data_IF_680716229581
#
_entry.id   IF_680716229581
#
_cell.length_a   1.000
_cell.length_b   1.000
_cell.length_c   1.000
_cell.angle_alpha   90.00
_cell.angle_beta   90.00
_cell.angle_gamma   90.00
#
_symmetry.space_group_name_H-M   'P 1'
#
loop_
_entity.id
_entity.type
_entity.pdbx_description
1 polymer ?
#
# COMPACT_ATOMS: atom_id res chain seq x y z
N UNK A 1 7.97 -38.91 32.96
CA UNK A 1 7.25 -37.84 32.26
C UNK A 1 6.57 -36.51 33.52
N UNK A 2 7.54 -35.93 33.28
CA UNK A 2 8.12 -34.84 34.20
C UNK A 2 8.50 -33.15 33.40
N UNK A 3 8.24 -33.37 32.11
CA UNK A 3 8.94 -32.37 31.49
C UNK A 3 8.10 -31.27 31.29
N UNK A 4 6.88 -31.21 31.36
CA UNK A 4 6.07 -30.53 29.86
C UNK A 4 5.42 -29.39 31.34
N UNK A 5 5.61 -29.04 32.47
CA UNK A 5 5.16 -28.06 32.98
C UNK A 5 6.19 -27.31 33.49
N UNK A 6 7.54 -27.15 33.03
CA UNK A 6 7.86 -26.11 33.26
C UNK A 6 8.51 -25.09 32.62
N UNK A 7 7.69 -25.37 31.40
CA UNK A 7 7.45 -24.68 29.84
C UNK A 7 6.86 -23.03 29.87
N UNK A 8 5.64 -23.38 30.69
CA UNK A 8 4.81 -22.14 30.16
C UNK A 8 5.02 -21.13 31.69
N UNK A 9 5.85 -21.51 32.52
CA UNK A 9 6.41 -20.38 33.41
C UNK A 9 7.64 -19.82 32.95
N UNK A 10 8.73 -20.62 32.51
CA UNK A 10 9.85 -19.82 31.80
C UNK A 10 9.02 -18.78 30.42
N UNK A 11 8.74 -19.57 29.59
CA UNK A 11 8.18 -18.67 28.76
C UNK A 11 7.30 -17.02 28.67
N UNK A 12 6.84 -17.67 29.87
CA UNK A 12 5.81 -16.23 30.60
C UNK A 12 7.33 -15.48 31.36
N UNK A 13 7.76 -15.95 32.39
CA UNK A 13 9.33 -14.95 32.79
C UNK A 13 9.97 -14.57 31.80
N UNK A 14 10.35 -14.76 30.92
CA UNK A 14 11.00 -14.47 29.33
C UNK A 14 10.26 -13.43 29.17
N UNK A 15 9.41 -13.65 28.75
CA UNK A 15 7.92 -12.32 28.37
C UNK A 15 7.54 -11.12 29.32
N UNK A 16 7.84 -11.79 30.52
CA UNK A 16 7.96 -10.80 31.71
C UNK A 16 9.04 -10.06 31.95
N UNK A 17 10.00 -10.44 31.30
CA UNK A 17 11.22 -9.65 31.85
C UNK A 17 11.68 -9.05 29.83
N UNK A 18 10.88 -9.64 29.53
CA UNK A 18 11.27 -8.72 27.68
C UNK A 18 11.01 -7.24 27.42
N UNK A 19 9.86 -7.01 28.19
CA UNK A 19 9.24 -5.47 29.05
C UNK A 19 7.39 -5.33 27.76
N UNK A 20 6.94 -4.36 27.78
CA UNK A 20 5.83 -3.88 27.06
C UNK A 20 6.09 -3.96 25.03
N UNK A 21 5.88 -4.96 24.94
CA UNK A 21 6.12 -5.33 23.28
C UNK A 21 5.59 -4.39 22.27
N UNK A 22 5.16 -3.27 22.43
CA UNK A 22 4.22 -1.95 22.52
C UNK A 22 5.23 -0.74 23.01
N UNK A 23 5.66 -0.98 23.72
CA UNK A 23 6.52 0.33 24.34
C UNK A 23 7.07 0.80 22.97
N UNK A 24 7.07 2.29 23.35
CA UNK A 24 7.99 3.36 22.25
C UNK A 24 9.24 2.99 22.63
N UNK A 25 9.98 2.96 21.13
CA UNK A 25 11.29 2.71 20.64
C UNK A 25 11.91 3.70 19.56
N UNK A 26 13.37 4.24 20.34
CA UNK A 26 13.98 4.95 19.54
C UNK A 26 14.18 4.58 18.32
N UNK A 27 13.82 5.28 17.17
CA UNK A 27 13.69 5.26 15.87
C UNK A 27 15.70 5.71 15.54
N UNK A 28 15.79 4.55 14.05
CA UNK A 28 17.27 5.12 13.81
C UNK A 28 17.61 6.12 13.41
N UNK A 29 16.60 7.21 13.18
CA UNK A 29 16.63 9.16 12.26
C UNK A 29 15.88 9.50 13.11
N UNK A 30 16.39 10.43 13.00
CA UNK A 30 15.61 11.77 13.91
C UNK A 30 13.90 11.39 13.55
N UNK A 31 12.58 11.88 14.39
CA UNK A 31 11.32 11.48 13.83
C UNK A 31 10.86 12.76 13.36
N UNK A 32 10.77 12.53 12.49
CA UNK A 32 9.49 14.11 11.50
C UNK A 32 8.09 13.72 11.93
N UNK A 33 7.70 12.70 11.88
CA UNK A 33 6.37 12.13 11.63
C UNK A 33 5.82 11.19 13.24
N UNK A 34 5.19 11.69 13.47
CA UNK A 34 4.56 11.35 14.71
C UNK A 34 3.15 10.23 14.24
N UNK A 35 2.55 9.84 13.06
CA UNK A 35 1.55 9.13 12.67
C UNK A 35 1.62 8.71 11.22
N UNK A 36 1.26 7.49 10.65
CA UNK A 36 1.32 7.28 9.76
C UNK A 36 -0.06 6.64 9.31
N UNK A 37 -0.28 7.23 8.07
CA UNK A 37 -1.73 6.93 7.19
C UNK A 37 -1.53 6.20 5.77
N UNK A 38 -1.86 5.21 5.21
CA UNK A 38 -1.23 4.76 4.04
C UNK A 38 -2.79 4.58 3.80
N UNK A 39 -3.61 4.97 2.77
CA UNK A 39 -4.20 6.00 1.80
C UNK A 39 -4.39 4.61 0.50
N UNK A 40 -4.87 3.37 0.84
CA UNK A 40 -4.90 2.55 -0.76
C UNK A 40 -6.02 2.28 -1.20
N UNK A 41 -6.06 2.30 -2.39
CA UNK A 41 -6.96 2.42 -3.42
C UNK A 41 -7.07 1.00 -4.11
N UNK A 42 -7.84 0.50 -3.58
CA UNK A 42 -8.07 -0.96 -4.22
C UNK A 42 -8.33 -1.70 -5.83
N UNK A 43 -7.34 -2.23 -6.25
CA UNK A 43 -7.48 -2.30 -7.90
C UNK A 43 -6.59 -1.23 -8.48
N UNK A 44 -5.41 -0.51 -7.64
CA UNK A 44 -5.36 0.76 -8.43
C UNK A 44 -6.05 1.77 -9.44
N UNK A 45 -5.70 3.08 -9.12
CA UNK A 45 -6.29 3.97 -9.59
C UNK A 45 -5.02 4.42 -11.30
N UNK A 46 -6.10 4.35 -12.08
CA UNK A 46 -5.47 4.57 -13.24
C UNK A 46 -4.86 6.01 -13.91
N UNK A 47 -3.70 5.78 -13.26
CA UNK A 47 -2.74 6.75 -13.80
C UNK A 47 -2.63 8.04 -14.53
N UNK A 48 -3.05 7.63 -15.78
CA UNK A 48 -2.84 8.27 -17.04
C UNK A 48 -4.46 9.33 -16.85
N UNK A 49 -5.25 9.02 -16.09
CA UNK A 49 -7.00 9.79 -15.82
C UNK A 49 -6.66 10.30 -14.55
N UNK A 50 -5.20 10.60 -14.11
CA UNK A 50 -5.52 11.05 -12.44
C UNK A 50 -4.15 12.12 -12.48
N UNK A 51 -3.35 11.46 -12.20
CA UNK A 51 -2.06 12.36 -11.79
C UNK A 51 -0.65 12.30 -12.95
N UNK A 52 -0.80 11.51 -14.25
CA UNK A 52 -0.31 11.63 -15.35
C UNK A 52 -0.72 11.74 -16.21
N UNK A 53 -0.60 12.89 -16.82
CA UNK A 53 -1.34 13.25 -18.49
C UNK A 53 -0.60 13.01 -19.30
N UNK A 54 -0.37 11.97 -20.49
CA UNK A 54 -0.36 11.32 -21.83
C UNK A 54 -0.70 12.13 -22.69
N UNK A 55 -0.03 13.49 -23.25
CA UNK A 55 -0.36 14.45 -24.59
C UNK A 55 -0.82 13.29 -25.85
N UNK A 56 0.25 12.37 -25.64
CA UNK A 56 0.31 11.18 -27.07
C UNK A 56 -1.41 10.92 -26.50
N UNK A 57 -1.73 10.13 -25.88
CA UNK A 57 -3.37 9.64 -25.80
C UNK A 57 -4.27 10.60 -26.17
N UNK A 58 -3.84 12.00 -26.06
CA UNK A 58 -5.08 13.10 -27.03
C UNK A 58 -5.06 12.93 -28.62
N UNK A 59 -3.45 13.18 -28.88
CA UNK A 59 -3.18 12.91 -29.83
C UNK A 59 -3.79 11.59 -31.07
N UNK A 60 -3.57 10.98 -30.34
CA UNK A 60 -3.72 9.64 -30.97
C UNK A 60 -4.71 8.49 -30.59
N UNK A 61 -5.69 9.26 -30.14
CA UNK A 61 -7.25 8.66 -29.92
C UNK A 61 -7.55 8.33 -30.64
N UNK A 62 -8.07 6.98 -30.81
CA UNK A 62 -9.52 6.23 -31.63
C UNK A 62 -8.15 5.53 -32.55
N UNK A 63 -7.16 5.74 -32.24
CA UNK A 63 -5.99 4.65 -33.55
C UNK A 63 -5.91 3.56 -32.85
N UNK A 64 -5.79 2.38 -33.71
CA UNK A 64 -5.51 1.27 -33.16
C UNK A 64 -4.06 0.93 -33.00
N UNK A 65 -3.67 0.28 -31.94
CA UNK A 65 -2.23 -0.44 -31.88
C UNK A 65 -1.91 -1.64 -31.99
N UNK A 66 -1.06 -2.52 -32.29
CA UNK A 66 -0.77 -3.68 -31.70
C UNK A 66 -0.64 -3.78 -30.69
N UNK A 67 -1.04 -4.99 -29.72
CA UNK A 67 -1.21 -5.41 -28.59
C UNK A 67 -0.10 -6.39 -28.67
N UNK A 68 1.53 -5.37 -28.33
CA UNK A 68 2.85 -5.74 -28.22
C UNK A 68 3.26 -6.32 -26.90
N UNK A 69 2.72 -6.40 -25.51
CA UNK A 69 2.74 -7.02 -24.40
C UNK A 69 2.55 -8.14 -24.25
N UNK A 70 3.90 -8.79 -23.58
CA UNK A 70 3.62 -10.32 -23.50
C UNK A 70 2.46 -10.97 -22.93
N UNK A 71 1.87 -10.85 -22.04
CA UNK A 71 1.11 -10.53 -21.43
C UNK A 71 -0.88 -10.92 -22.09
N UNK A 72 -0.64 -9.62 -22.64
CA UNK A 72 -1.87 -9.68 -23.58
C UNK A 72 -1.81 -9.94 -25.07
N UNK A 73 -0.45 -10.04 -26.17
CA UNK A 73 -0.20 -10.08 -27.30
C UNK A 73 -1.29 -11.14 -27.77
N UNK A 74 -1.42 -12.72 -26.93
CA UNK A 74 -1.84 -13.43 -27.27
C UNK A 74 -3.41 -13.89 -26.67
N UNK A 75 -4.00 -13.05 -26.23
CA UNK A 75 -4.97 -13.15 -25.12
C UNK A 75 -6.39 -13.40 -26.23
N UNK A 76 -7.68 -13.61 -26.37
CA UNK A 76 -8.63 -13.31 -26.94
C UNK A 76 -9.56 -12.12 -26.68
N UNK A 77 -9.84 -11.42 -27.77
CA UNK A 77 -10.38 -10.23 -26.99
C UNK A 77 -9.36 -8.58 -27.40
N UNK A 78 -7.96 -9.28 -27.76
CA UNK A 78 -7.03 -8.36 -27.83
C UNK A 78 -6.29 -8.22 -28.91
N UNK A 79 -7.02 -8.93 -30.35
CA UNK A 79 -6.79 -8.58 -31.50
C UNK A 79 -6.23 -7.50 -32.02
N UNK A 80 -6.98 -6.44 -31.45
CA UNK A 80 -7.40 -4.89 -31.49
C UNK A 80 -7.51 -4.04 -30.50
N UNK A 81 -6.46 -3.39 -30.09
CA UNK A 81 -6.76 -2.54 -29.15
C UNK A 81 -6.32 -0.88 -29.84
N UNK A 82 -7.02 0.06 -28.98
CA UNK A 82 -7.44 1.56 -29.43
C UNK A 82 -6.75 1.87 -28.10
N UNK A 83 -6.11 3.44 -28.55
CA UNK A 83 -5.95 4.00 -27.72
C UNK A 83 -6.64 4.82 -27.28
N UNK A 84 -7.48 5.31 -25.87
CA UNK A 84 -8.45 6.15 -25.46
C UNK A 84 -7.33 7.51 -24.82
N UNK A 85 -7.93 8.50 -25.40
CA UNK A 85 -7.70 9.49 -24.44
C UNK A 85 -8.64 9.36 -22.72
N UNK A 86 -7.87 10.36 -21.70
CA UNK A 86 -8.47 10.71 -20.41
C UNK A 86 -10.27 11.53 -20.81
N UNK A 87 -10.65 10.74 -20.41
CA UNK A 87 -12.21 12.02 -20.02
C UNK A 87 -12.40 13.12 -19.55
N UNK A 88 -11.78 13.17 -18.48
CA UNK A 88 -11.07 14.23 -17.49
C UNK A 88 -9.83 15.37 -17.91
N UNK A 89 -10.25 16.43 -17.48
CA UNK A 89 -9.28 17.28 -18.10
C UNK A 89 -8.30 17.77 -16.91
N UNK A 90 -7.07 18.02 -17.64
CA UNK A 90 -6.00 18.31 -16.49
C UNK A 90 -5.56 19.92 -16.55
N UNK A 91 -5.02 19.92 -15.37
CA UNK A 91 -4.52 21.44 -14.91
C UNK A 91 -3.63 21.60 -14.14
N UNK A 92 -2.51 22.67 -14.46
CA UNK A 92 -1.46 22.42 -13.17
C UNK A 92 -2.06 23.29 -11.84
N UNK A 93 -1.71 22.87 -11.05
CA UNK A 93 -2.16 23.37 -9.35
C UNK A 93 -1.11 23.46 -8.64
N UNK A 94 -0.92 24.53 -7.32
CA UNK A 94 -0.39 24.92 -6.84
C UNK A 94 0.83 25.52 -7.13
N UNK A 95 1.39 26.05 -5.77
CA UNK A 95 3.09 26.89 -7.03
C UNK A 95 4.04 25.69 -7.29
N UNK A 96 4.07 24.67 -7.33
CA UNK A 96 4.97 23.40 -8.01
C UNK A 96 3.75 23.17 -9.24
N UNK A 97 3.11 23.46 -9.41
CA UNK A 97 2.62 23.18 -10.77
C UNK A 97 2.46 21.87 -11.24
N UNK A 98 1.93 21.00 -10.64
CA UNK A 98 1.98 19.61 -10.56
C UNK A 98 0.25 19.80 -11.04
N UNK A 99 0.66 18.52 -12.21
CA UNK A 99 -1.01 18.61 -13.16
C UNK A 99 -1.77 17.30 -12.72
N UNK A 100 -3.01 18.00 -12.10
CA UNK A 100 -3.68 17.21 -11.65
C UNK A 100 -5.35 16.89 -12.12
N UNK A 101 -6.07 15.98 -12.67
CA UNK A 101 -6.92 15.58 -12.81
C UNK A 101 -8.37 16.06 -12.06
N UNK A 102 -9.27 16.82 -13.08
CA UNK A 102 -10.61 16.98 -12.07
C UNK A 102 -11.44 16.00 -11.19
N UNK A 103 -10.93 14.60 -11.67
CA UNK A 103 -11.43 13.41 -11.03
C UNK A 103 -10.80 13.76 -9.14
N UNK A 104 -9.78 14.56 -9.16
CA UNK A 104 -9.16 14.66 -7.91
C UNK A 104 -8.99 16.25 -6.92
N UNK A 105 -10.37 16.67 -7.18
CA UNK A 105 -10.20 18.44 -6.88
C UNK A 105 -9.27 18.80 -5.79
N UNK A 106 -10.04 18.13 -4.42
CA UNK A 106 -9.43 18.12 -3.14
C UNK A 106 -8.25 18.15 -2.78
N UNK A 107 -7.37 16.74 -3.78
CA UNK A 107 -5.99 16.65 -3.84
C UNK A 107 -5.14 17.49 -4.47
N UNK A 108 -5.60 17.87 -5.36
CA UNK A 108 -5.37 19.39 -5.82
C UNK A 108 -5.06 20.71 -5.53
N UNK A 109 -6.16 20.82 -4.19
CA UNK A 109 -5.25 22.08 -2.94
C UNK A 109 -4.24 21.67 -2.43
N UNK A 110 -3.77 20.09 -2.25
CA UNK A 110 -2.76 19.96 -1.68
C UNK A 110 -1.29 19.74 -1.99
N UNK A 111 -1.49 19.91 -3.41
CA UNK A 111 -0.07 19.10 -4.29
C UNK A 111 0.90 19.71 -3.99
N UNK A 112 1.29 21.01 -3.27
CA UNK A 112 2.15 21.96 -2.44
C UNK A 112 2.80 21.06 -1.63
N UNK A 113 2.01 20.05 -0.96
CA UNK A 113 2.79 19.02 0.35
C UNK A 113 2.54 17.56 0.02
N UNK A 114 2.41 17.24 -1.46
CA UNK A 114 2.77 15.82 -2.16
C UNK A 114 3.58 16.20 -2.88
N UNK A 115 4.65 15.03 -2.46
CA UNK A 115 5.67 14.23 -3.61
C UNK A 115 5.21 13.14 -4.18
N UNK A 116 4.91 13.39 -4.96
CA UNK A 116 4.50 12.57 -6.44
C UNK A 116 5.50 11.95 -7.02
N UNK A 117 5.39 10.79 -7.13
CA UNK A 117 5.78 9.25 -7.84
C UNK A 117 5.56 8.36 -8.54
N UNK A 118 5.50 8.89 -10.04
CA UNK A 118 5.13 8.65 -11.34
C UNK A 118 5.65 7.68 -11.93
N UNK A 119 7.06 6.94 -11.48
CA UNK A 119 7.70 5.94 -11.85
C UNK A 119 7.40 4.73 -11.18
N UNK A 120 6.36 4.66 -9.63
CA UNK A 120 6.17 3.05 -9.20
C UNK A 120 5.74 2.64 -10.42
N UNK A 121 5.94 1.43 -10.01
CA UNK A 121 5.56 0.03 -10.45
C UNK A 121 5.35 -1.10 -9.79
N UNK A 122 4.82 -2.19 -9.81
CA UNK A 122 4.76 -3.74 -9.33
C UNK A 122 5.14 -4.41 -10.17
N UNK A 123 5.88 -5.28 -9.88
CA UNK A 123 6.12 -6.84 -10.46
C UNK A 123 5.48 -7.83 -11.21
N UNK A 124 4.09 -7.51 -10.51
CA UNK A 124 2.94 -8.31 -10.94
C UNK A 124 1.52 -7.47 -11.63
N UNK A 125 0.97 -7.86 -12.59
CA UNK A 125 -0.45 -7.12 -13.34
C UNK A 125 -1.42 -7.67 -12.33
N UNK A 126 -1.27 -8.94 -11.67
CA UNK A 126 -2.64 -9.27 -11.43
C UNK A 126 -2.86 -8.61 -9.73
N UNK A 127 -4.34 -7.93 -9.63
CA UNK A 127 -4.74 -7.06 -8.25
C UNK A 127 -4.35 -7.75 -7.56
N UNK A 128 -5.13 -9.04 -7.09
CA UNK A 128 -4.67 -9.69 -5.81
C UNK A 128 -2.91 -10.04 -5.65
N UNK A 129 -2.20 -10.12 -6.27
CA UNK A 129 -1.13 -9.90 -5.91
C UNK A 129 -0.38 -8.75 -5.73
N UNK A 130 -0.43 -7.96 -6.71
CA UNK A 130 -0.11 -6.54 -6.08
C UNK A 130 -0.54 -5.97 -5.37
N UNK A 131 -1.77 -6.19 -4.61
CA UNK A 131 -1.91 -5.60 -3.67
C UNK A 131 -1.26 -6.19 -2.34
N UNK A 132 -1.15 -7.10 -2.85
CA UNK A 132 0.13 -8.11 -1.41
C UNK A 132 1.13 -7.87 -1.82
N UNK A 133 1.66 -7.17 -3.04
CA UNK A 133 3.09 -6.68 -2.79
C UNK A 133 3.36 -5.09 -2.38
N UNK A 134 2.02 -4.42 -2.61
CA UNK A 134 2.23 -2.84 -1.74
C UNK A 134 2.47 -3.19 -0.53
N UNK A 135 1.84 -4.19 0.57
CA UNK A 135 1.18 -4.13 1.18
C UNK A 135 2.18 -4.60 2.27
N UNK A 136 2.72 -5.76 1.39
CA UNK A 136 3.96 -6.80 1.63
C UNK A 136 5.25 -6.66 1.75
N UNK A 137 5.74 -6.05 0.48
CA UNK A 137 6.98 -6.10 -0.59
C UNK A 137 7.00 -7.51 -0.90
N UNK A 138 5.91 -8.64 -0.73
CA UNK A 138 5.92 -10.07 -1.54
C UNK A 138 4.34 -10.29 -2.32
N UNK A 139 4.72 -10.29 -3.68
CA UNK A 139 3.51 -10.79 -4.89
C UNK A 139 3.34 -12.64 -4.41
N UNK A 140 4.20 -13.12 -3.60
CA UNK A 140 3.67 -14.37 -4.27
C UNK A 140 3.80 -15.11 -2.32
N UNK A 141 4.43 -14.64 -1.84
CA UNK A 141 4.53 -14.95 0.11
C UNK A 141 4.06 -14.21 1.06
N UNK A 142 3.03 -14.75 2.01
CA UNK A 142 2.67 -13.59 3.18
C UNK A 142 3.92 -13.46 3.36
N UNK A 143 3.71 -12.22 4.46
CA UNK A 143 4.95 -11.49 5.14
C UNK A 143 4.24 -10.43 6.05
N UNK A 144 4.79 -9.80 6.93
CA UNK A 144 4.53 -8.52 7.80
C UNK A 144 3.78 -7.46 7.09
N UNK A 145 3.03 -7.08 7.09
CA UNK A 145 2.29 -5.76 6.65
C UNK A 145 3.38 -4.59 7.19
N UNK A 146 2.95 -3.74 6.26
CA UNK A 146 4.10 -2.03 6.50
C UNK A 146 3.72 -1.80 7.63
N UNK A 147 2.14 -1.92 8.47
CA UNK A 147 1.66 -1.50 9.58
C UNK A 147 2.04 -2.16 10.46
N UNK A 148 2.21 -3.62 10.30
CA UNK A 148 2.70 -4.47 11.62
C UNK A 148 4.40 -4.26 11.36
N UNK A 149 5.21 -3.97 10.43
CA UNK A 149 6.47 -3.82 10.88
C UNK A 149 6.79 -2.53 11.82
N UNK A 150 5.84 -0.78 11.15
CA UNK A 150 6.17 0.17 12.09
C UNK A 150 5.54 0.03 13.42
N UNK A 151 4.70 -1.16 13.92
CA UNK A 151 4.46 -0.97 14.86
C UNK A 151 5.40 -2.08 15.93
N UNK A 152 5.67 -3.42 14.94
CA UNK A 152 7.25 -3.93 15.58
C UNK A 152 8.45 -2.98 15.45
N UNK A 153 9.09 -2.28 15.28
CA UNK A 153 10.01 -1.29 14.87
C UNK A 153 9.86 -0.26 15.72
N UNK A 154 8.37 0.46 15.95
CA UNK A 154 8.66 1.59 16.46
C UNK A 154 7.80 1.28 17.70
N UNK A 155 7.10 0.92 18.08
CA UNK A 155 6.12 0.44 18.97
C UNK A 155 5.09 1.94 18.86
N UNK A 156 4.08 2.10 20.30
CA UNK A 156 3.24 2.53 20.21
C UNK A 156 3.11 4.18 21.55
N UNK A 157 2.90 5.16 21.52
CA UNK A 157 2.41 6.06 22.57
C UNK A 157 1.46 5.71 23.16
N UNK A 158 0.38 5.22 22.52
CA UNK A 158 -0.90 4.93 23.04
C UNK A 158 -1.14 3.71 23.83
N UNK A 159 -1.40 3.77 24.72
CA UNK A 159 -1.88 1.94 25.57
C UNK A 159 -3.37 1.66 25.11
N UNK A 160 -4.41 2.60 25.27
CA UNK A 160 -5.53 2.05 24.96
C UNK A 160 -6.15 2.04 23.75
N UNK A 161 -5.40 2.04 22.54
CA UNK A 161 -5.70 1.68 21.28
C UNK A 161 -4.67 0.57 20.64
N UNK A 162 -5.21 -0.02 19.64
CA UNK A 162 -4.23 -0.90 18.83
C UNK A 162 -3.30 0.25 17.92
N UNK A 163 -1.90 -0.36 18.09
CA UNK A 163 -0.62 0.49 17.31
C UNK A 163 -1.40 0.25 15.37
N UNK A 164 -2.05 -0.84 15.54
CA UNK A 164 -2.32 -0.93 13.67
C UNK A 164 -3.77 -0.66 13.65
N UNK A 165 -4.29 -0.03 13.21
CA UNK A 165 -5.49 0.23 12.74
C UNK A 165 -5.87 0.29 11.52
N UNK A 166 -7.00 -1.13 11.04
CA UNK A 166 -7.36 -0.89 9.75
C UNK A 166 -8.49 -0.62 9.61
N UNK A 167 -8.91 0.59 8.06
CA UNK A 167 -10.49 0.74 8.26
C UNK A 167 -10.61 0.15 6.47
N UNK A 168 -11.56 -0.81 6.54
CA UNK A 168 -11.43 -1.40 5.26
C UNK A 168 -13.20 -1.59 5.46
N UNK A 169 -14.26 -1.00 4.29
CA UNK A 169 -15.49 -0.84 4.73
C UNK A 169 -15.95 -2.24 3.83
N UNK A 170 -15.08 -2.57 2.99
CA UNK A 170 -14.94 -4.36 1.92
C UNK A 170 -13.58 -4.92 2.16
N UNK A 171 -13.86 -6.02 2.34
CA UNK A 171 -12.21 -7.00 2.05
C UNK A 171 -11.51 -6.73 0.65
N UNK A 172 -10.21 -6.64 1.23
CA UNK A 172 -9.20 -6.38 0.04
C UNK A 172 -9.28 -7.44 -0.63
N UNK A 173 -8.58 -7.60 -2.45
CA UNK A 173 -8.65 -8.69 -2.81
C UNK A 173 -7.10 -9.54 -2.13
N UNK A 174 -6.22 -9.41 -1.54
CA UNK A 174 -5.33 -9.86 -0.61
C UNK A 174 -5.87 -10.50 0.82
N UNK A 175 -7.25 -9.97 1.05
CA UNK A 175 -7.88 -10.22 1.99
C UNK A 175 -7.13 -9.80 3.30
N UNK A 176 -7.14 -10.72 4.25
CA UNK A 176 -6.38 -10.02 5.49
C UNK A 176 -4.46 -10.36 5.94
N UNK A 177 -4.49 -10.78 4.48
CA UNK A 177 -3.35 -10.94 4.46
C UNK A 177 -1.96 -9.28 4.51
N UNK A 178 -3.08 -8.15 4.03
CA UNK A 178 -2.36 -7.13 3.66
C UNK A 178 -2.49 -6.26 4.98
N UNK A 179 -3.19 -6.73 6.27
CA UNK A 179 -2.69 -6.30 7.51
C UNK A 179 -2.46 -7.46 8.30
N UNK A 180 -1.74 -8.33 8.09
CA UNK A 180 -1.13 -9.33 8.67
C UNK A 180 0.58 -9.65 9.21
N UNK A 181 0.28 -9.82 10.98
CA UNK A 181 1.35 -9.42 11.39
C UNK A 181 2.98 -10.87 11.09
N UNK A 182 1.68 -12.05 10.50
CA UNK A 182 2.60 -13.06 9.30
C UNK A 182 3.59 -13.99 10.65
N UNK A 183 4.77 -14.21 10.67
CA UNK A 183 5.69 -14.39 11.79
C UNK A 183 6.41 -13.15 12.91
N UNK A 184 5.46 -12.17 12.80
CA UNK A 184 5.95 -11.18 13.72
C UNK A 184 5.06 -11.74 15.04
N UNK A 185 5.05 -11.07 16.36
CA UNK A 185 4.03 -11.38 17.36
C UNK A 185 2.69 -10.85 16.98
N UNK A 186 1.67 -11.78 17.72
CA UNK A 186 0.27 -11.24 17.02
C UNK A 186 -0.14 -10.03 17.63
N UNK A 187 0.40 -9.27 18.50
CA UNK A 187 0.18 -8.10 18.94
C UNK A 187 0.49 -6.87 17.64
N UNK A 188 1.00 -7.50 17.18
CA UNK A 188 1.72 -6.22 15.65
C UNK A 188 0.31 -6.84 14.62
N UNK A 189 -0.83 -7.02 14.53
CA UNK A 189 -1.95 -7.75 13.64
C UNK A 189 -2.40 -6.63 13.99
N UNK A 190 -2.52 -5.75 12.26
CA UNK A 190 -3.75 -4.92 12.07
C UNK A 190 -4.97 -5.35 12.58
N UNK A 191 -5.49 -4.16 13.16
CA UNK A 191 -6.99 -3.99 14.27
C UNK A 191 -8.18 -3.67 12.87
N UNK A 192 -9.29 -4.60 12.22
CA UNK A 192 -10.40 -4.05 11.71
C UNK A 192 -11.46 -2.97 12.82
#
# INVERSE_FOLDING_TARGET
MAGSLLMPGIVRQLLADAGDPLAPREPHFAPRAKRVIFLFMTGGVSHVDTFDPKPALHRDHGKEIKADHPEIKDRPGYERIYLKRPQWEFAPHGQCGTEVSTLFPFVAEHVDDIAMIRSMHTSHSNHYNATLGMHTGSFAFSRPSIGSWVSYGLGTFNRNLPSFVVIAPQQTYAGTQVYASDFLPGIHQGTL
#
